data_IF_309189665243
#
_entry.id   IF_309189665243
#
_cell.length_a   1.000
_cell.length_b   1.000
_cell.length_c   1.000
_cell.angle_alpha   90.00
_cell.angle_beta   90.00
_cell.angle_gamma   90.00
#
_symmetry.space_group_name_H-M   'P 1'
#
loop_
_entity.id
_entity.type
_entity.pdbx_description
1 polymer ?
#
# COMPACT_ATOMS: atom_id res chain seq x y z
N UNK A 1 4.30 -26.96 6.54
CA UNK A 1 3.18 -26.12 7.37
C UNK A 1 2.80 -26.61 8.43
N UNK A 2 2.88 -26.55 9.74
CA UNK A 2 2.13 -27.54 11.02
C UNK A 2 0.85 -26.78 10.77
N UNK A 3 -0.28 -27.67 11.47
CA UNK A 3 -1.03 -27.50 11.48
C UNK A 3 -1.63 -25.97 11.97
N UNK A 4 -1.28 -26.02 13.54
CA UNK A 4 -0.94 -24.74 14.76
C UNK A 4 -0.52 -23.62 13.36
N UNK A 5 0.21 -23.58 12.63
CA UNK A 5 0.37 -22.15 11.97
C UNK A 5 -0.45 -22.28 11.03
N UNK A 6 -1.17 -23.06 10.15
CA UNK A 6 -2.38 -22.71 9.48
C UNK A 6 -3.66 -22.27 10.22
N UNK A 7 -3.91 -22.87 11.54
CA UNK A 7 -5.21 -22.49 12.32
C UNK A 7 -4.53 -20.24 12.37
N UNK A 8 -3.60 -20.36 13.54
CA UNK A 8 -2.74 -19.05 13.33
C UNK A 8 -3.37 -17.86 12.54
N UNK A 9 -3.02 -18.54 11.49
CA UNK A 9 -3.15 -17.76 10.33
C UNK A 9 -4.35 -16.96 9.52
N UNK A 10 -5.00 -18.73 10.01
CA UNK A 10 -6.55 -18.64 9.10
C UNK A 10 -7.51 -17.67 10.53
N UNK A 11 -7.41 -18.06 11.61
CA UNK A 11 -7.96 -16.85 12.86
C UNK A 11 -7.64 -15.47 12.67
N UNK A 12 -5.98 -14.91 12.31
CA UNK A 12 -5.80 -14.02 12.18
C UNK A 12 -5.98 -13.44 10.86
N UNK A 13 -6.69 -14.13 9.36
CA UNK A 13 -6.52 -13.19 8.33
C UNK A 13 -8.72 -13.27 8.63
N UNK A 14 -9.13 -14.24 9.09
CA UNK A 14 -10.87 -13.81 9.84
C UNK A 14 -11.05 -12.38 10.18
N UNK A 15 -10.34 -12.31 11.55
CA UNK A 15 -10.08 -10.81 12.26
C UNK A 15 -9.55 -9.80 11.65
N UNK A 16 -8.53 -9.49 10.62
CA UNK A 16 -8.13 -8.58 9.83
C UNK A 16 -9.55 -8.58 8.50
N UNK A 17 -10.09 -9.63 7.67
CA UNK A 17 -11.72 -9.10 7.45
C UNK A 17 -12.96 -8.46 8.01
N UNK A 18 -12.72 -8.39 9.56
CA UNK A 18 -13.62 -7.82 10.37
C UNK A 18 -12.96 -6.50 10.69
N UNK A 19 -11.99 -6.02 10.61
CA UNK A 19 -11.08 -4.83 10.93
C UNK A 19 -11.75 -4.06 9.48
N UNK A 20 -11.64 -4.42 8.23
CA UNK A 20 -11.59 -4.07 6.51
C UNK A 20 -13.09 -3.46 6.57
N UNK A 21 -14.33 -4.37 6.75
CA UNK A 21 -15.34 -3.98 6.89
C UNK A 21 -15.45 -2.55 7.92
N UNK A 22 -14.82 -2.75 9.04
CA UNK A 22 -15.42 -1.82 10.08
C UNK A 22 -14.52 -0.24 9.89
N UNK A 23 -13.57 -1.06 9.05
CA UNK A 23 -13.10 0.86 8.33
C UNK A 23 -13.51 1.01 7.40
N UNK A 24 -14.35 0.43 6.17
CA UNK A 24 -15.04 0.72 5.55
C UNK A 24 -16.23 1.60 6.25
N UNK A 25 -16.86 0.77 7.30
CA UNK A 25 -18.32 1.82 7.88
C UNK A 25 -17.94 3.41 8.28
N UNK A 26 -16.58 2.89 8.88
CA UNK A 26 -16.22 4.13 9.11
C UNK A 26 -15.47 5.13 8.68
N UNK A 27 -15.30 4.90 7.70
CA UNK A 27 -15.03 5.63 6.25
C UNK A 27 -16.00 6.26 5.48
N UNK A 28 -17.26 6.05 5.94
CA UNK A 28 -18.42 6.05 5.23
C UNK A 28 -19.04 7.05 5.84
N UNK A 29 -19.12 6.97 7.71
CA UNK A 29 -19.72 7.46 8.46
C UNK A 29 -19.14 8.83 8.39
N UNK A 30 -17.61 8.98 8.25
CA UNK A 30 -16.97 10.19 8.74
C UNK A 30 -16.79 11.05 7.09
N UNK A 31 -17.28 10.09 6.04
CA UNK A 31 -17.47 11.23 4.78
C UNK A 31 -18.78 11.73 5.03
N UNK A 32 -19.67 11.04 5.53
CA UNK A 32 -21.14 11.99 5.79
C UNK A 32 -21.30 12.99 6.47
N UNK A 33 -19.87 13.68 6.79
CA UNK A 33 -19.75 14.38 7.90
C UNK A 33 -19.07 15.85 7.41
N UNK A 34 -18.36 15.64 6.59
CA UNK A 34 -17.44 16.16 6.36
C UNK A 34 -18.33 17.56 4.63
N UNK A 35 -17.79 18.39 4.78
CA UNK A 35 -17.70 19.22 3.79
C UNK A 35 -16.81 19.25 2.37
N UNK A 36 -17.39 19.68 1.07
CA UNK A 36 -16.27 19.87 0.24
C UNK A 36 -14.83 19.86 0.34
N UNK A 37 -14.82 20.98 1.00
CA UNK A 37 -13.46 21.72 1.36
C UNK A 37 -13.12 20.39 2.16
N UNK A 38 -13.70 19.98 3.30
CA UNK A 38 -13.12 18.73 3.95
C UNK A 38 -12.43 17.37 3.40
N UNK A 39 -13.45 17.14 2.47
CA UNK A 39 -13.35 15.69 1.57
C UNK A 39 -11.64 16.31 0.88
N UNK A 40 -12.02 17.39 0.24
CA UNK A 40 -10.69 17.96 -0.69
C UNK A 40 -9.67 17.78 -0.19
N UNK A 41 -9.41 18.17 1.30
CA UNK A 41 -8.04 17.99 2.13
C UNK A 41 -7.51 16.85 2.47
N UNK A 42 -8.73 15.98 2.76
CA UNK A 42 -8.87 13.97 3.12
C UNK A 42 -8.00 13.77 1.72
N UNK A 43 -8.76 14.31 0.20
CA UNK A 43 -7.59 13.70 -0.44
C UNK A 43 -6.02 13.87 -0.95
N UNK A 44 -6.02 14.97 -0.30
CA UNK A 44 -4.47 15.60 -0.16
C UNK A 44 -4.12 14.66 1.01
N UNK A 45 -4.44 14.52 1.61
CA UNK A 45 -3.86 13.80 3.04
C UNK A 45 -3.55 12.17 2.82
N UNK A 46 -4.39 11.78 2.12
CA UNK A 46 -4.21 10.43 1.56
C UNK A 46 -3.12 10.32 0.62
N UNK A 47 -2.72 11.14 -0.27
CA UNK A 47 -2.19 11.21 -1.55
C UNK A 47 -0.32 11.26 -0.69
N UNK A 48 -0.73 12.37 0.46
CA UNK A 48 0.68 12.59 1.34
C UNK A 48 1.05 11.29 2.22
N UNK A 49 -0.16 10.81 2.67
CA UNK A 49 0.24 9.64 3.11
C UNK A 49 1.18 8.46 2.31
N UNK A 50 0.40 8.20 1.14
CA UNK A 50 0.75 7.09 0.24
C UNK A 50 2.42 7.21 -0.20
N UNK A 51 2.35 9.01 -0.53
CA UNK A 51 3.85 8.79 -0.48
C UNK A 51 5.27 8.97 0.78
N UNK A 52 4.54 9.19 2.04
CA UNK A 52 5.17 9.04 2.93
C UNK A 52 5.42 7.66 3.45
N UNK A 53 4.60 6.67 2.61
CA UNK A 53 4.94 5.17 3.57
C UNK A 53 5.62 4.57 2.05
N UNK A 54 5.54 5.11 0.78
CA UNK A 54 6.54 5.17 -0.38
C UNK A 54 7.88 5.42 -0.13
N UNK A 55 8.02 6.80 0.71
CA UNK A 55 9.48 6.64 1.36
C UNK A 55 10.03 5.82 2.18
N UNK A 56 9.36 5.35 3.13
CA UNK A 56 9.65 4.67 4.24
C UNK A 56 9.79 2.83 3.33
N UNK A 57 9.08 2.61 2.66
CA UNK A 57 9.44 1.01 1.64
C UNK A 57 10.39 1.38 0.53
N UNK A 58 10.54 2.53 0.27
CA UNK A 58 12.38 2.96 -0.24
C UNK A 58 13.78 3.01 0.54
N UNK A 59 13.32 3.44 1.54
CA UNK A 59 14.77 2.84 2.59
C UNK A 59 14.66 1.72 3.12
N UNK A 60 13.37 1.12 3.28
CA UNK A 60 13.73 -0.67 3.82
C UNK A 60 14.49 -1.58 2.53
N UNK A 61 13.55 -1.31 1.00
CA UNK A 61 14.51 -1.69 0.33
C UNK A 61 15.48 -2.09 -0.56
N UNK A 62 16.15 -0.52 0.06
CA UNK A 62 17.53 -0.17 -0.34
C UNK A 62 18.67 -0.80 1.01
N UNK A 63 17.96 -1.24 2.50
CA UNK A 63 18.37 -1.52 3.59
C UNK A 63 18.39 -2.89 3.16
N UNK A 64 17.09 -3.73 3.25
CA UNK A 64 17.66 -5.22 2.42
C UNK A 64 18.19 -5.42 1.24
N UNK A 65 18.41 -4.70 0.13
CA UNK A 65 19.24 -4.95 -0.68
C UNK A 65 20.78 -5.22 -0.14
N UNK A 66 20.91 -4.10 0.50
CA UNK A 66 22.55 -3.99 1.03
C UNK A 66 22.80 -5.72 1.96
N UNK A 67 21.75 -6.13 3.07
CA UNK A 67 21.95 -6.95 3.83
C UNK A 67 22.09 -8.26 2.89
N UNK A 68 20.99 -8.58 1.73
CA UNK A 68 21.00 -9.78 0.29
C UNK A 68 22.30 -9.97 -0.02
N UNK A 69 23.10 -8.68 -0.30
CA UNK A 69 24.09 -8.92 -0.99
C UNK A 69 25.59 -9.14 -0.16
N UNK A 70 25.39 -8.67 1.00
CA UNK A 70 26.17 -9.12 1.97
C UNK A 70 26.34 -10.27 2.17
N UNK A 71 24.96 -10.83 2.41
CA UNK A 71 24.88 -12.50 2.76
C UNK A 71 24.80 -13.35 2.36
N UNK A 72 24.66 -12.93 0.98
CA UNK A 72 24.24 -14.36 -0.15
C UNK A 72 25.50 -15.10 -0.87
N UNK A 73 26.46 -15.03 -0.52
CA UNK A 73 27.72 -15.97 -0.48
C UNK A 73 28.63 -15.96 -1.37
N UNK A 74 28.01 -15.14 -2.71
CA UNK A 74 28.98 -14.66 -4.01
C UNK A 74 28.43 -12.72 -4.03
N UNK A 75 29.63 -12.50 -4.81
CA UNK A 75 29.43 -11.68 -5.14
C UNK A 75 28.46 -11.28 -6.76
N UNK A 76 28.20 -10.10 -6.97
CA UNK A 76 26.93 -9.58 -7.71
C UNK A 76 27.41 -8.08 -9.02
N UNK A 77 27.02 -8.35 -10.16
CA UNK A 77 27.58 -7.17 -10.67
C UNK A 77 26.65 -6.30 -10.51
N UNK A 78 26.76 -5.11 -10.67
CA UNK A 78 26.23 -3.67 -10.73
C UNK A 78 24.76 -3.94 -11.45
N UNK A 79 25.35 -4.26 -12.48
CA UNK A 79 23.58 -4.54 -13.42
C UNK A 79 22.07 -5.74 -12.75
N UNK A 80 22.93 -6.69 -11.82
CA UNK A 80 22.53 -7.73 -10.82
C UNK A 80 22.00 -6.87 -9.73
N UNK A 81 22.50 -6.42 -9.35
CA UNK A 81 22.49 -5.28 -7.59
C UNK A 81 21.13 -4.16 -8.02
N UNK A 82 21.01 -3.53 -8.95
CA UNK A 82 20.22 -2.65 -9.54
C UNK A 82 18.78 -3.48 -9.98
N UNK A 83 18.84 -5.06 -10.39
CA UNK A 83 17.45 -5.72 -10.55
C UNK A 83 16.88 -6.22 -9.00
N UNK A 84 17.99 -6.37 -8.51
CA UNK A 84 17.30 -6.57 -7.01
C UNK A 84 16.85 -5.60 -6.57
N UNK A 85 17.67 -4.64 -6.52
CA UNK A 85 16.66 -3.54 -5.60
C UNK A 85 15.40 -3.07 -6.49
N UNK A 86 15.20 -2.95 -7.78
CA UNK A 86 14.02 -3.16 -8.30
C UNK A 86 12.95 -3.86 -8.26
N UNK A 87 13.42 -5.15 -7.93
CA UNK A 87 12.57 -6.06 -7.82
C UNK A 87 11.76 -6.18 -6.14
N UNK A 88 12.99 -5.44 -4.76
CA UNK A 88 12.06 -5.69 -3.67
C UNK A 88 11.40 -4.26 -3.45
N UNK A 89 12.09 -3.24 -4.55
CA UNK A 89 11.15 -2.56 -3.91
C UNK A 89 9.75 -2.13 -4.45
N UNK A 90 9.65 -3.38 -5.86
CA UNK A 90 8.17 -3.70 -6.28
C UNK A 90 7.55 -4.50 -5.66
N UNK A 91 8.14 -5.19 -4.85
CA UNK A 91 7.22 -6.60 -3.99
C UNK A 91 7.16 -5.72 -2.87
N UNK A 92 7.61 -4.53 -2.14
CA UNK A 92 7.20 -3.74 -0.94
C UNK A 92 5.91 -2.91 -1.67
N UNK A 93 6.09 -2.25 -2.78
CA UNK A 93 5.32 -1.09 -3.25
C UNK A 93 3.97 -2.01 -3.10
N UNK A 94 3.49 -3.52 -4.27
CA UNK A 94 2.96 -3.92 -4.68
C UNK A 94 2.18 -4.89 -3.04
N UNK A 95 2.76 -4.81 -2.54
CA UNK A 95 2.51 -5.88 -0.56
C UNK A 95 1.92 -4.42 0.02
N UNK A 96 2.04 -3.28 -0.08
CA UNK A 96 1.74 -2.16 1.01
C UNK A 96 0.87 -1.12 0.00
N UNK A 97 1.13 -0.90 -0.72
CA UNK A 97 0.11 0.09 -1.87
C UNK A 97 -0.52 -0.75 -2.94
N UNK A 98 0.07 -1.16 -3.67
CA UNK A 98 -0.57 -1.61 -4.94
C UNK A 98 -1.27 -2.42 -4.69
N UNK A 99 -1.87 -3.25 -4.15
CA UNK A 99 -2.63 -4.80 -3.83
C UNK A 99 -3.50 -3.83 -3.43
N UNK A 100 -3.52 -2.80 -2.33
CA UNK A 100 -4.75 -2.14 -1.82
C UNK A 100 -5.77 -1.29 -2.56
N UNK A 101 -4.80 -0.50 -3.11
CA UNK A 101 -5.22 0.44 -4.24
C UNK A 101 -6.56 -0.65 -4.95
N UNK A 102 -5.57 -1.26 -5.88
CA UNK A 102 -6.46 -2.12 -6.76
C UNK A 102 -7.47 -3.31 -5.77
N UNK A 103 -7.58 -3.56 -5.29
CA UNK A 103 -8.35 -4.13 -4.40
C UNK A 103 -9.92 -3.94 -4.82
N UNK A 104 -11.27 -4.58 -5.09
CA UNK A 104 -12.09 -3.85 -5.98
C UNK A 104 -12.90 -3.63 -5.11
N UNK A 105 -13.22 -3.39 -3.88
CA UNK A 105 -14.26 -2.74 -2.81
C UNK A 105 -13.23 -1.95 -2.43
N UNK A 106 -12.45 -1.61 -2.21
CA UNK A 106 -11.53 -0.35 -2.02
C UNK A 106 -11.93 0.49 -2.63
N UNK A 107 -11.63 0.44 -4.55
CA UNK A 107 -12.13 0.80 -5.50
C UNK A 107 -13.53 1.66 -5.90
N UNK A 108 -14.12 0.64 -5.48
CA UNK A 108 -15.94 0.81 -5.60
C UNK A 108 -16.22 2.09 -4.50
N UNK A 109 -15.48 1.35 -2.90
CA UNK A 109 -15.68 2.67 -1.81
C UNK A 109 -15.13 3.77 -2.22
N UNK A 110 -14.24 3.88 -3.03
CA UNK A 110 -13.10 5.21 -3.11
C UNK A 110 -13.61 5.95 -4.13
N UNK A 111 -14.46 5.77 -5.30
CA UNK A 111 -15.43 5.86 -6.17
C UNK A 111 -16.56 6.36 -6.24
N UNK A 112 -17.20 5.92 -4.63
CA UNK A 112 -18.53 6.75 -4.39
C UNK A 112 -18.30 8.07 -3.38
N UNK A 113 -17.33 8.01 -3.26
CA UNK A 113 -16.89 8.85 -1.86
C UNK A 113 -16.34 10.23 -2.73
N UNK A 114 -15.62 10.05 -3.70
CA UNK A 114 -14.80 11.24 -4.33
C UNK A 114 -15.51 11.48 -5.58
N UNK A 115 -14.83 12.79 -6.37
CA UNK A 115 -15.24 13.45 -7.24
C UNK A 115 -14.29 12.91 -8.55
N UNK A 116 -14.75 13.23 -9.98
CA UNK A 116 -13.21 12.85 -10.95
C UNK A 116 -12.73 13.55 -11.22
N UNK A 117 -12.65 14.73 -10.51
CA UNK A 117 -11.28 15.68 -10.53
C UNK A 117 -10.06 15.02 -9.41
N UNK A 118 -10.98 14.89 -8.04
CA UNK A 118 -10.00 13.88 -7.05
C UNK A 118 -9.74 12.85 -7.25
N UNK A 119 -10.47 11.60 -8.20
CA UNK A 119 -9.70 10.75 -8.59
C UNK A 119 -8.64 10.48 -9.71
N UNK A 120 -8.90 11.74 -10.86
CA UNK A 120 -7.68 12.31 -11.11
C UNK A 120 -6.35 12.33 -10.53
N UNK A 121 -6.51 13.44 -9.72
CA UNK A 121 -5.61 13.78 -8.92
C UNK A 121 -4.72 12.47 -8.02
N UNK A 122 -5.42 11.41 -7.71
CA UNK A 122 -4.72 10.75 -6.82
C UNK A 122 -4.09 9.76 -7.86
N UNK A 123 -4.47 9.43 -8.79
CA UNK A 123 -4.16 8.81 -10.00
C UNK A 123 -3.13 9.25 -10.58
N UNK A 124 -3.10 10.69 -10.55
CA UNK A 124 -0.95 10.89 -11.39
C UNK A 124 -0.75 11.06 -10.12
N UNK A 125 -0.86 11.56 -9.00
CA UNK A 125 0.08 11.04 -7.97
C UNK A 125 0.86 10.08 -7.55
N UNK A 126 -0.33 8.61 -7.64
CA UNK A 126 0.27 7.45 -7.69
C UNK A 126 0.94 6.97 -8.94
N UNK A 127 0.68 7.43 -9.88
CA UNK A 127 1.31 6.82 -11.90
C UNK A 127 2.42 6.61 -11.03
N UNK A 128 3.49 7.38 -10.29
CA UNK A 128 5.21 6.92 -10.35
C UNK A 128 5.29 5.64 -9.00
N UNK A 129 4.66 5.32 -8.98
CA UNK A 129 4.02 3.87 -7.54
C UNK A 129 3.92 3.03 -8.10
N UNK A 130 2.79 2.62 -9.17
CA UNK A 130 2.20 1.61 -9.75
C UNK A 130 3.22 1.21 -10.62
#
# INVERSE_FOLDING_TARGET
MSPLFKDVFLYHWKEESQHAVMDELEWRREDARLSSEERDRAVDDLIDLVGAVDGILQLQAGADLVYFVENAGRAFSGEEVDAIGRALLGAYRWQYIVSGVQHPRFASVLGELIDEAQAERIGKALAPIM
#
